data_IF_728431054712
#
_entry.id   IF_728431054712
#
_cell.length_a   1.000
_cell.length_b   1.000
_cell.length_c   1.000
_cell.angle_alpha   90.00
_cell.angle_beta   90.00
_cell.angle_gamma   90.00
#
_symmetry.space_group_name_H-M   'P 1'
#
loop_
_entity.id
_entity.type
_entity.pdbx_description
1 polymer ?
#
# COMPACT_ATOMS: atom_id res chain seq x y z
N UNK A 1 6.91 -7.89 -17.36
CA UNK A 1 6.26 -7.40 -16.39
C UNK A 1 7.66 -7.17 -15.53
N UNK A 2 8.09 -5.89 -15.73
CA UNK A 2 9.29 -5.57 -15.36
C UNK A 2 9.10 -5.28 -13.55
N UNK A 3 9.76 -6.48 -12.21
CA UNK A 3 9.29 -6.56 -11.05
C UNK A 3 10.43 -6.09 -10.32
N UNK A 4 11.33 -5.00 -11.11
CA UNK A 4 12.75 -4.67 -10.48
C UNK A 4 12.41 -4.19 -8.90
N UNK A 5 11.35 -3.52 -8.29
CA UNK A 5 11.23 -3.15 -6.82
C UNK A 5 9.81 -3.50 -6.49
N UNK A 6 10.03 -3.69 -5.34
CA UNK A 6 8.76 -4.26 -4.83
C UNK A 6 7.35 -3.54 -4.84
N UNK A 7 7.03 -2.20 -4.97
CA UNK A 7 5.96 -1.31 -5.41
C UNK A 7 5.74 -1.78 -6.96
N UNK A 8 6.43 -2.13 -8.10
CA UNK A 8 6.44 -2.00 -9.45
C UNK A 8 5.37 -2.48 -9.30
N UNK A 9 4.21 -2.09 -10.26
CA UNK A 9 2.75 -2.32 -10.51
C UNK A 9 1.39 -2.73 -9.43
N UNK A 10 1.66 -2.76 -8.10
CA UNK A 10 1.14 -2.20 -6.74
C UNK A 10 0.58 -1.45 -6.58
N UNK A 11 1.02 -0.48 -6.74
CA UNK A 11 0.82 0.97 -5.84
C UNK A 11 0.39 1.90 -7.05
N UNK A 12 -1.02 2.53 -6.98
CA UNK A 12 -2.64 3.44 -7.52
C UNK A 12 -2.31 4.68 -7.08
N UNK A 13 -2.59 5.69 -7.68
CA UNK A 13 -2.94 7.04 -7.43
C UNK A 13 -4.25 6.98 -7.12
N UNK A 14 -4.46 7.49 -5.47
CA UNK A 14 -5.87 7.41 -4.93
C UNK A 14 -6.55 9.06 -5.72
N UNK A 15 -6.03 9.85 -6.71
CA UNK A 15 -6.77 10.74 -7.33
C UNK A 15 -6.83 10.60 -8.44
N UNK A 16 -6.38 9.82 -9.31
CA UNK A 16 -6.66 9.61 -10.58
C UNK A 16 -6.49 7.82 -11.40
N UNK A 17 -6.71 7.13 -10.17
CA UNK A 17 -6.56 5.72 -10.52
C UNK A 17 -4.95 5.33 -11.25
N UNK A 18 -4.21 6.17 -12.08
CA UNK A 18 -3.20 5.78 -12.70
C UNK A 18 -1.95 4.99 -11.53
N UNK A 19 -1.54 3.87 -12.42
CA UNK A 19 -0.06 3.54 -11.82
C UNK A 19 0.54 4.51 -10.84
N UNK A 20 1.78 4.22 -10.26
CA UNK A 20 2.67 5.25 -9.28
C UNK A 20 3.86 4.18 -9.68
N UNK A 21 4.65 5.21 -10.30
CA UNK A 21 6.41 5.07 -10.80
C UNK A 21 7.41 5.09 -9.88
N UNK A 22 8.23 4.39 -9.72
CA UNK A 22 9.41 4.88 -9.29
C UNK A 22 10.23 5.88 -9.66
N UNK A 23 10.88 6.89 -9.18
CA UNK A 23 11.96 7.81 -9.33
C UNK A 23 12.89 8.32 -8.32
N UNK A 24 13.98 8.27 -9.31
CA UNK A 24 15.41 8.64 -8.07
C UNK A 24 15.23 10.25 -7.93
N UNK A 25 15.19 10.92 -6.99
CA UNK A 25 15.52 12.58 -6.58
C UNK A 25 16.68 12.24 -5.89
N UNK A 26 17.72 13.54 -6.40
CA UNK A 26 19.28 13.58 -5.98
C UNK A 26 19.39 14.75 -5.75
N UNK A 27 18.80 15.67 -4.84
CA UNK A 27 19.15 16.75 -4.07
C UNK A 27 17.49 17.57 -2.85
N UNK A 28 17.76 17.44 -1.74
CA UNK A 28 19.52 17.82 -1.10
C UNK A 28 20.06 16.47 -1.04
N UNK A 29 19.20 15.15 -0.80
CA UNK A 29 19.56 14.04 -0.49
C UNK A 29 19.15 12.99 -1.61
N UNK A 30 19.69 11.93 -1.99
CA UNK A 30 19.36 11.29 -2.60
C UNK A 30 18.17 10.10 -2.52
N UNK A 31 16.79 10.38 -3.14
CA UNK A 31 16.24 9.73 -2.14
C UNK A 31 14.76 9.18 -3.10
N UNK A 32 14.58 7.65 -2.99
CA UNK A 32 13.66 7.38 -3.67
C UNK A 32 12.09 7.52 -3.74
N UNK A 33 11.59 7.82 -4.65
CA UNK A 33 10.01 8.11 -4.89
C UNK A 33 8.86 7.52 -5.89
N UNK A 34 7.98 7.64 -5.50
CA UNK A 34 6.95 7.13 -6.17
C UNK A 34 5.81 8.22 -6.65
N UNK A 35 5.77 8.14 -8.04
CA UNK A 35 5.01 9.49 -8.24
C UNK A 35 3.74 8.87 -9.34
N UNK A 36 2.99 9.63 -9.78
CA UNK A 36 2.09 9.42 -10.58
C UNK A 36 2.33 9.42 -12.17
N UNK A 37 2.09 8.57 -12.88
CA UNK A 37 2.38 8.42 -14.07
C UNK A 37 1.94 9.32 -14.83
N UNK A 38 0.67 9.79 -14.61
CA UNK A 38 -0.32 10.41 -15.59
C UNK A 38 0.50 12.35 -15.22
N UNK A 39 0.93 12.32 -13.77
CA UNK A 39 1.81 13.52 -13.71
C UNK A 39 2.97 13.59 -14.16
N UNK A 40 3.78 12.38 -14.39
CA UNK A 40 5.14 12.30 -15.07
C UNK A 40 4.90 12.63 -16.71
N UNK A 41 4.19 11.99 -17.26
CA UNK A 41 3.72 12.12 -18.45
C UNK A 41 3.21 13.28 -18.83
N UNK A 42 3.97 14.49 -19.39
CA UNK A 42 3.60 15.26 -19.60
C UNK A 42 2.73 15.45 -20.61
N UNK A 43 0.99 15.56 -20.45
CA UNK A 43 0.29 15.22 -21.40
C UNK A 43 0.20 16.97 -22.00
N UNK A 44 0.01 16.96 -23.40
CA UNK A 44 -0.13 18.30 -23.90
C UNK A 44 -1.83 18.40 -23.96
N UNK A 45 -2.17 17.34 -23.57
CA UNK A 45 -3.79 17.57 -24.04
C UNK A 45 -4.46 17.55 -22.92
N UNK A 46 -3.91 16.60 -21.35
CA UNK A 46 -4.62 16.32 -20.56
C UNK A 46 -4.14 17.03 -19.15
N UNK A 47 -5.60 16.84 -18.22
CA UNK A 47 -5.49 17.70 -17.05
C UNK A 47 -3.94 16.90 -15.93
N UNK A 48 -3.11 17.43 -15.88
CA UNK A 48 -1.93 16.94 -15.21
C UNK A 48 -2.40 16.12 -13.58
N UNK A 49 -2.37 14.66 -12.98
CA UNK A 49 -2.58 14.67 -11.95
C UNK A 49 -1.64 15.54 -11.22
N UNK A 50 -2.08 16.27 -9.61
CA UNK A 50 -1.98 16.90 -9.06
C UNK A 50 -0.97 16.24 -7.90
N UNK A 51 -1.33 15.15 -7.56
CA UNK A 51 -1.27 14.50 -6.14
C UNK A 51 0.61 14.80 -5.54
N UNK A 52 0.44 14.43 -4.28
CA UNK A 52 2.44 14.92 -4.13
C UNK A 52 2.77 13.56 -4.20
N UNK A 53 4.04 13.75 -4.53
CA UNK A 53 5.18 12.26 -4.93
C UNK A 53 5.07 11.63 -3.34
N UNK A 54 5.31 10.91 -2.90
CA UNK A 54 5.37 9.64 -2.06
C UNK A 54 7.22 9.25 -1.64
N UNK A 55 7.70 9.48 -0.67
CA UNK A 55 9.01 9.09 -0.71
C UNK A 55 8.87 7.29 0.05
N UNK A 56 9.72 6.78 -1.26
CA UNK A 56 9.83 5.21 -0.73
C UNK A 56 10.05 4.40 0.17
N UNK A 57 10.53 5.40 2.06
CA UNK A 57 10.49 5.06 2.93
C UNK A 57 8.96 5.01 4.10
N UNK A 58 8.64 6.37 3.59
CA UNK A 58 7.09 6.00 3.94
C UNK A 58 6.00 5.43 3.65
N UNK A 59 6.47 4.78 2.44
CA UNK A 59 5.40 3.59 1.74
C UNK A 59 5.90 2.53 1.97
N UNK A 60 7.18 2.11 2.24
CA UNK A 60 7.28 0.76 3.13
C UNK A 60 6.66 0.75 4.48
N UNK A 61 6.79 1.85 5.26
CA UNK A 61 6.22 1.84 6.45
C UNK A 61 4.76 1.71 6.91
N UNK A 62 3.75 2.44 5.91
CA UNK A 62 2.58 2.60 5.60
C UNK A 62 2.06 1.02 5.28
N UNK A 63 2.82 0.68 5.03
CA UNK A 63 2.77 -1.26 4.44
C UNK A 63 3.19 -1.95 4.51
N UNK A 64 4.39 -1.69 5.47
CA UNK A 64 4.43 -2.88 7.06
C UNK A 64 3.52 -2.60 8.17
N UNK A 65 2.83 -1.36 8.36
CA UNK A 65 1.49 -1.10 9.50
C UNK A 65 0.70 -1.91 8.74
N UNK A 66 0.21 -1.74 7.67
CA UNK A 66 -1.26 -2.24 7.11
C UNK A 66 -0.90 -3.84 7.28
N UNK A 67 -0.34 -4.05 7.22
CA UNK A 67 0.11 -5.70 7.18
C UNK A 67 0.39 -6.09 8.53
N UNK A 68 0.75 -5.83 9.55
CA UNK A 68 0.78 -5.80 11.00
C UNK A 68 -0.92 -5.35 11.58
N UNK A 69 -1.68 -5.03 10.81
CA UNK A 69 -2.95 -5.03 11.12
C UNK A 69 -3.39 -5.68 10.88
N UNK A 70 -3.25 -6.20 9.46
CA UNK A 70 -4.08 -7.36 9.05
C UNK A 70 -3.63 -8.65 10.00
N UNK A 71 -3.00 -9.06 9.99
CA UNK A 71 -2.21 -10.42 10.52
C UNK A 71 -2.83 -9.94 11.99
N UNK A 72 -2.98 -8.91 13.04
CA UNK A 72 -3.86 -8.64 14.15
C UNK A 72 -4.74 -9.07 14.00
N UNK A 73 -5.72 -8.60 12.95
CA UNK A 73 -7.10 -8.71 12.90
C UNK A 73 -7.67 -10.17 12.34
N UNK A 74 -6.76 -10.63 11.92
CA UNK A 74 -6.59 -12.60 11.63
C UNK A 74 -6.74 -12.82 13.06
N UNK A 75 -5.48 -12.81 13.89
CA UNK A 75 -5.42 -13.60 14.80
C UNK A 75 -6.06 -13.44 15.51
N UNK A 76 -7.14 -12.32 15.57
CA UNK A 76 -8.44 -12.04 16.59
C UNK A 76 -9.41 -12.66 15.98
N UNK A 77 -9.76 -12.82 14.63
CA UNK A 77 -10.65 -13.47 14.39
C UNK A 77 -10.33 -14.87 14.62
N UNK A 78 -9.35 -15.41 14.59
CA UNK A 78 -9.46 -17.37 14.97
C UNK A 78 -9.19 -16.96 16.31
N UNK A 79 -8.80 -16.30 17.13
CA UNK A 79 -8.89 -16.44 18.58
C UNK A 79 -10.76 -16.27 18.78
N UNK A 80 -11.30 -15.72 18.36
CA UNK A 80 -12.99 -15.44 18.90
C UNK A 80 -13.71 -16.89 17.82
N UNK A 81 -13.12 -17.54 17.19
CA UNK A 81 -13.63 -18.60 16.43
C UNK A 81 -13.50 -20.06 17.27
N UNK A 82 -12.69 -20.27 17.70
CA UNK A 82 -12.08 -20.82 18.53
C UNK A 82 -12.66 -21.34 20.31
N UNK A 83 -12.53 -20.07 20.82
CA UNK A 83 -13.73 -19.30 21.99
C UNK A 83 -15.05 -20.25 21.52
N UNK A 84 -15.77 -19.66 20.94
CA UNK A 84 -16.73 -19.70 20.17
C UNK A 84 -17.63 -20.80 19.86
N UNK A 85 -16.56 -21.97 19.81
CA UNK A 85 -16.44 -23.63 19.64
C UNK A 85 -16.65 -24.25 21.71
N UNK A 86 -15.50 -23.36 22.31
CA UNK A 86 -15.76 -23.94 23.17
C UNK A 86 -16.63 -23.85 24.02
N UNK A 87 -17.59 -22.51 24.21
CA UNK A 87 -18.37 -22.45 24.17
C UNK A 87 -19.87 -23.34 24.00
N UNK A 88 -19.77 -23.86 22.93
CA UNK A 88 -21.09 -24.56 22.29
C UNK A 88 -20.65 -26.45 22.82
N UNK A 89 -20.17 -26.58 23.06
CA UNK A 89 -19.73 -27.71 24.05
C UNK A 89 -20.29 -27.52 25.42
N UNK A 90 -20.27 -26.60 25.91
CA UNK A 90 -20.42 -26.45 27.39
C UNK A 90 -21.92 -26.78 27.51
N UNK A 91 -22.20 -26.26 26.41
CA UNK A 91 -24.31 -25.86 26.67
C UNK A 91 -25.34 -27.26 26.04
N UNK A 92 -24.51 -28.29 26.35
CA UNK A 92 -24.98 -29.47 25.33
C UNK A 92 -25.54 -30.49 26.63
N UNK A 93 -25.08 -30.17 27.62
CA UNK A 93 -25.48 -30.99 28.96
C UNK A 93 -26.93 -30.36 29.34
#
# INVERSE_FOLDING_TARGET
MNGKYCFSQKVFCGKCGDILQRNMWYRPEKVAVWRCASRIRRSKTGRRCMIRNVKEPLLKEATVDAFNQLIKGHELASEQTNQSQHHESDQKF
#
